data_IF_032051951756
#
_entry.id   IF_032051951756
#
_cell.length_a   1.000
_cell.length_b   1.000
_cell.length_c   1.000
_cell.angle_alpha   90.00
_cell.angle_beta   90.00
_cell.angle_gamma   90.00
#
_symmetry.space_group_name_H-M   'P 1'
#
loop_
_entity.id
_entity.type
_entity.pdbx_description
1 polymer ?
#
# COMPACT_ATOMS: atom_id res chain seq x y z
N UNK A 1 25.07 -27.63 -28.20
CA UNK A 1 25.72 -27.75 -27.26
C UNK A 1 24.93 -28.62 -25.89
N UNK A 2 24.47 -29.13 -25.64
CA UNK A 2 23.71 -29.52 -24.72
C UNK A 2 24.23 -29.78 -23.22
N UNK A 3 23.99 -28.98 -22.51
CA UNK A 3 23.89 -28.75 -21.03
C UNK A 3 23.31 -28.72 -20.28
N UNK A 4 23.11 -30.11 -19.54
CA UNK A 4 21.83 -30.46 -18.85
C UNK A 4 23.12 -30.13 -17.11
N UNK A 5 21.94 -29.99 -16.03
CA UNK A 5 23.21 -30.34 -15.01
C UNK A 5 23.82 -29.50 -14.15
N UNK A 6 23.41 -28.19 -12.95
CA UNK A 6 24.11 -27.94 -11.78
C UNK A 6 22.56 -27.40 -11.17
N UNK A 7 22.09 -28.29 -10.66
CA UNK A 7 21.50 -28.12 -9.24
C UNK A 7 21.92 -28.52 -8.28
N UNK A 8 21.77 -27.81 -7.27
CA UNK A 8 22.14 -28.66 -5.43
C UNK A 8 23.40 -27.77 -5.03
N UNK A 9 23.27 -26.72 -4.16
CA UNK A 9 23.63 -27.00 -2.86
C UNK A 9 23.37 -25.71 -2.35
N UNK A 10 21.68 -25.26 -1.45
CA UNK A 10 21.31 -24.96 -0.46
C UNK A 10 21.00 -25.61 1.12
N UNK A 11 21.90 -25.24 2.03
CA UNK A 11 21.82 -26.16 3.10
C UNK A 11 20.42 -25.89 3.71
N UNK A 12 20.06 -26.58 4.60
CA UNK A 12 18.52 -26.09 5.43
C UNK A 12 18.70 -25.04 6.45
N UNK A 13 17.15 -24.76 6.41
CA UNK A 13 16.60 -24.02 7.46
C UNK A 13 17.10 -22.72 8.47
N UNK A 14 16.68 -21.94 8.53
CA UNK A 14 16.62 -20.71 9.55
C UNK A 14 14.85 -20.73 9.64
N UNK A 15 14.25 -21.27 10.34
CA UNK A 15 12.69 -21.56 10.85
C UNK A 15 12.60 -19.93 12.12
N UNK A 16 11.91 -18.80 11.28
CA UNK A 16 11.26 -18.20 12.95
C UNK A 16 10.00 -18.40 12.93
N UNK A 17 9.74 -18.74 14.19
CA UNK A 17 8.40 -19.55 15.10
C UNK A 17 7.99 -18.60 15.51
N UNK A 18 6.71 -18.02 15.31
CA UNK A 18 5.70 -17.07 15.62
C UNK A 18 4.97 -18.03 16.75
N UNK A 19 5.28 -17.66 18.01
CA UNK A 19 5.00 -18.30 19.02
C UNK A 19 3.20 -17.97 19.17
N UNK A 20 1.96 -18.83 18.81
CA UNK A 20 1.05 -18.57 19.31
C UNK A 20 0.40 -18.89 20.92
N UNK A 21 -0.17 -18.50 21.42
CA UNK A 21 -0.46 -18.86 23.32
C UNK A 21 -1.94 -18.91 23.14
N UNK A 22 -2.32 -20.08 23.06
CA UNK A 22 -3.53 -20.33 23.29
C UNK A 22 -3.78 -21.35 24.84
N UNK A 23 -3.79 -20.50 25.85
CA UNK A 23 -3.82 -21.27 27.37
C UNK A 23 -5.22 -21.68 27.62
N UNK A 24 -5.51 -23.00 27.44
CA UNK A 24 -6.63 -23.45 27.73
C UNK A 24 -6.38 -24.75 28.72
N UNK A 25 -6.46 -24.69 30.01
CA UNK A 25 -6.78 -25.52 31.16
C UNK A 25 -7.92 -26.17 31.33
N UNK A 26 -8.10 -27.57 31.79
CA UNK A 26 -8.74 -27.69 33.06
C UNK A 26 -8.28 -28.59 33.65
N UNK A 27 -7.25 -28.43 35.07
CA UNK A 27 -7.23 -29.45 36.16
C UNK A 27 -8.50 -29.61 36.67
N UNK A 28 -8.38 -31.24 36.95
CA UNK A 28 -9.81 -32.09 37.63
C UNK A 28 -8.98 -31.85 38.84
N UNK A 29 -9.80 -31.74 39.38
CA UNK A 29 -9.56 -31.99 41.19
C UNK A 29 -10.83 -31.79 41.87
N UNK A 30 -12.00 -33.04 42.37
CA UNK A 30 -12.50 -33.46 43.34
C UNK A 30 -12.38 -34.25 44.02
N UNK A 31 -13.52 -34.73 45.51
CA UNK A 31 -13.59 -33.71 46.43
C UNK A 31 -12.92 -34.31 47.81
N UNK A 32 -12.79 -33.34 49.04
CA UNK A 32 -12.61 -33.92 50.37
C UNK A 32 -14.35 -33.76 50.52
N UNK A 33 -14.49 -34.76 51.95
CA UNK A 33 -16.24 -34.60 52.75
C UNK A 33 -15.86 -35.34 53.68
N UNK A 34 -15.90 -34.61 55.08
CA UNK A 34 -16.66 -35.03 56.56
C UNK A 34 -16.25 -33.76 57.10
N UNK A 35 -17.48 -33.09 57.59
CA UNK A 35 -18.13 -33.06 58.97
C UNK A 35 -17.55 -32.19 59.85
N UNK A 36 -18.13 -31.30 60.50
CA UNK A 36 -19.82 -31.10 61.13
C UNK A 36 -19.37 -29.53 61.88
N UNK A 37 -20.08 -29.60 62.28
CA UNK A 37 -21.09 -28.41 63.36
C UNK A 37 -21.00 -26.57 62.97
N UNK A 38 -22.20 -26.90 62.87
CA UNK A 38 -22.68 -25.19 63.40
C UNK A 38 -23.15 -25.22 64.72
N UNK A 39 -23.82 -24.14 65.47
CA UNK A 39 -24.28 -22.76 64.94
C UNK A 39 -23.86 -21.92 65.90
N UNK A 40 -24.60 -20.34 66.17
CA UNK A 40 -25.15 -19.54 66.74
C UNK A 40 -25.49 -18.39 66.05
N UNK A 41 -26.20 -17.89 66.27
CA UNK A 41 -27.13 -16.36 65.66
C UNK A 41 -26.36 -15.67 66.28
N UNK A 42 -26.65 -14.19 65.60
CA UNK A 42 -26.89 -12.89 65.49
C UNK A 42 -27.46 -12.00 64.82
N UNK A 43 -28.38 -11.99 64.51
CA UNK A 43 -29.02 -10.75 63.54
C UNK A 43 -29.08 -8.93 64.98
N UNK A 44 -28.97 -8.20 63.56
CA UNK A 44 -29.30 -6.59 64.19
C UNK A 44 -28.59 -5.41 63.89
N UNK A 45 -29.08 -4.09 63.39
CA UNK A 45 -29.85 -3.77 62.44
C UNK A 45 -29.18 -2.40 62.02
N UNK A 46 -30.40 -2.27 61.03
CA UNK A 46 -29.89 -0.71 60.29
C UNK A 46 -29.88 0.25 61.10
N UNK A 47 -28.84 1.20 60.82
CA UNK A 47 -29.25 2.54 60.85
C UNK A 47 -28.57 3.31 60.01
N UNK A 48 -29.86 4.41 59.20
CA UNK A 48 -29.03 5.64 58.64
C UNK A 48 -28.94 6.61 58.95
N UNK A 49 -27.87 7.11 59.38
CA UNK A 49 -28.05 8.43 59.17
C UNK A 49 -27.30 9.61 58.55
N UNK A 50 -27.85 10.69 58.20
CA UNK A 50 -27.33 11.28 57.07
C UNK A 50 -26.89 12.46 57.15
N UNK A 51 -25.60 13.10 56.77
CA UNK A 51 -25.18 14.43 56.77
C UNK A 51 -24.54 14.68 55.52
N UNK A 52 -24.87 15.98 55.29
CA UNK A 52 -25.01 17.04 54.02
C UNK A 52 -23.42 17.21 53.32
N UNK A 53 -23.50 17.37 52.06
CA UNK A 53 -22.39 18.23 51.35
C UNK A 53 -20.98 18.24 51.47
N UNK A 54 -20.93 17.74 50.03
CA UNK A 54 -20.03 19.31 49.14
C UNK A 54 -19.72 18.57 47.96
N UNK A 55 -19.73 19.08 46.64
CA UNK A 55 -20.11 18.62 45.45
C UNK A 55 -18.85 18.54 44.40
N UNK A 56 -18.48 17.84 43.47
CA UNK A 56 -17.65 18.13 42.75
C UNK A 56 -17.68 16.90 41.55
N UNK A 57 -17.45 17.46 40.30
CA UNK A 57 -16.80 16.23 38.94
C UNK A 57 -18.51 15.82 38.78
N UNK A 58 -19.49 16.54 38.12
CA UNK A 58 -20.14 15.96 36.35
C UNK A 58 -18.94 15.99 35.03
N UNK A 59 -18.50 14.54 35.20
CA UNK A 59 -17.93 13.99 33.64
C UNK A 59 -19.19 13.46 33.70
N UNK A 60 -19.84 14.26 31.98
CA UNK A 60 -20.72 13.39 31.30
C UNK A 60 -20.04 12.29 30.47
N UNK A 61 -20.71 10.91 31.20
CA UNK A 61 -20.80 9.66 30.10
C UNK A 61 -21.57 10.19 29.02
N UNK A 62 -20.17 10.10 27.57
CA UNK A 62 -21.08 10.03 26.40
C UNK A 62 -21.25 8.28 25.77
N UNK A 63 -22.39 8.12 25.70
CA UNK A 63 -22.76 6.16 25.50
C UNK A 63 -21.87 6.77 24.36
N UNK A 64 -21.15 5.43 24.27
CA UNK A 64 -20.95 4.84 23.16
C UNK A 64 -21.52 4.21 21.65
N UNK A 65 -23.15 4.35 22.26
CA UNK A 65 -24.19 4.36 21.09
C UNK A 65 -24.20 5.81 19.99
N UNK A 66 -23.53 6.65 20.35
CA UNK A 66 -24.01 7.84 19.41
C UNK A 66 -22.86 8.01 18.73
N UNK A 67 -21.83 7.06 18.71
CA UNK A 67 -20.59 6.67 18.02
C UNK A 67 -20.73 5.86 17.03
N UNK A 68 -21.54 4.75 16.82
CA UNK A 68 -22.24 3.86 16.42
C UNK A 68 -23.67 4.21 15.24
N UNK A 69 -24.14 5.20 15.95
CA UNK A 69 -25.47 6.30 14.91
C UNK A 69 -24.79 7.16 14.11
N UNK A 70 -23.96 7.54 14.08
CA UNK A 70 -23.07 8.65 13.41
C UNK A 70 -22.31 7.53 12.01
N UNK A 71 -22.04 6.24 11.98
CA UNK A 71 -21.80 5.42 10.90
C UNK A 71 -23.01 4.92 10.34
N UNK A 72 -24.19 5.13 10.07
CA UNK A 72 -25.22 4.54 9.66
C UNK A 72 -26.29 5.87 9.14
N UNK A 73 -25.15 6.84 8.54
CA UNK A 73 -26.10 7.47 7.56
C UNK A 73 -24.83 8.14 6.88
N UNK A 74 -23.60 7.69 6.62
CA UNK A 74 -22.99 7.39 5.25
C UNK A 74 -23.76 6.71 4.30
N UNK A 75 -24.18 7.46 3.23
CA UNK A 75 -24.85 7.00 1.65
C UNK A 75 -24.64 5.29 1.32
N UNK A 76 -25.38 4.73 0.99
CA UNK A 76 -25.57 3.31 1.09
C UNK A 76 -24.19 3.33 -0.35
N UNK A 77 -24.54 4.28 -1.18
CA UNK A 77 -23.53 3.95 -2.21
C UNK A 77 -22.27 4.78 -1.94
N UNK A 78 -21.41 5.42 -1.23
CA UNK A 78 -20.48 5.73 -1.03
C UNK A 78 -19.50 4.81 -0.81
N UNK A 79 -18.16 4.24 -1.08
CA UNK A 79 -17.21 3.38 -0.51
C UNK A 79 -16.02 3.55 0.16
N UNK A 80 -15.80 2.64 1.20
CA UNK A 80 -14.82 3.51 1.69
C UNK A 80 -13.57 4.34 1.30
N UNK A 81 -13.17 4.52 1.89
CA UNK A 81 -11.29 5.31 1.24
C UNK A 81 -10.77 3.77 0.70
N UNK A 82 -10.29 4.30 -0.14
CA UNK A 82 -9.39 3.20 -0.97
C UNK A 82 -10.08 1.74 -1.27
N UNK A 83 -11.67 2.22 -1.22
CA UNK A 83 -12.29 1.08 -2.00
C UNK A 83 -12.96 1.79 -3.17
N UNK A 84 -12.63 1.02 -4.13
CA UNK A 84 -13.18 1.36 -5.60
C UNK A 84 -14.50 -0.24 -6.35
N UNK A 85 -15.40 0.42 -6.90
CA UNK A 85 -15.54 -0.17 -7.98
C UNK A 85 -14.92 -0.34 -9.46
N UNK A 86 -14.40 -1.59 -9.59
CA UNK A 86 -13.79 -2.10 -10.81
C UNK A 86 -14.83 -1.43 -12.02
N UNK A 87 -14.18 -0.97 -12.87
CA UNK A 87 -15.02 -0.27 -14.16
C UNK A 87 -15.21 -1.31 -14.73
N UNK A 88 -16.30 -1.85 -15.69
CA UNK A 88 -16.54 -2.28 -16.65
C UNK A 88 -15.64 -2.46 -18.03
N UNK A 89 -15.35 -1.53 -18.33
CA UNK A 89 -14.49 -1.23 -19.59
C UNK A 89 -13.13 -0.59 -19.14
N UNK A 90 -11.61 -1.14 -19.03
CA UNK A 90 -10.35 -0.33 -18.84
C UNK A 90 -9.91 -0.91 -17.37
N UNK A 91 -8.97 -0.15 -17.13
CA UNK A 91 -7.81 -0.22 -15.92
C UNK A 91 -7.69 0.88 -15.10
N UNK A 92 -8.32 2.34 -15.06
CA UNK A 92 -8.28 3.28 -14.28
C UNK A 92 -9.73 3.38 -13.41
N UNK A 93 -9.19 3.32 -11.80
CA UNK A 93 -10.17 3.45 -10.64
C UNK A 93 -9.60 5.16 -10.20
N UNK A 94 -10.64 4.70 -9.12
CA UNK A 94 -10.44 6.32 -8.93
C UNK A 94 -10.40 7.48 -9.07
N UNK A 95 -10.27 8.85 -7.96
CA UNK A 95 -10.06 10.12 -8.95
C UNK A 95 -9.15 10.89 -8.19
N UNK A 96 -8.01 11.89 -8.77
CA UNK A 96 -7.03 12.76 -7.95
C UNK A 96 -8.23 13.86 -8.16
N UNK A 97 -7.64 14.34 -6.68
CA UNK A 97 -8.68 15.57 -6.18
C UNK A 97 -7.71 16.58 -5.73
N UNK A 98 -8.30 17.94 -5.21
CA UNK A 98 -7.28 18.85 -4.75
C UNK A 98 -8.19 19.04 -3.42
N UNK A 99 -7.24 19.18 -1.75
CA UNK A 99 -8.07 19.77 -0.65
C UNK A 99 -7.05 21.25 0.00
N UNK A 100 -7.59 21.89 0.51
CA UNK A 100 -6.99 23.31 1.40
C UNK A 100 -7.20 22.60 2.54
N UNK A 101 -5.80 22.95 3.27
CA UNK A 101 -5.23 22.85 4.45
C UNK A 101 -6.03 23.70 5.27
N UNK A 102 -6.48 23.69 6.60
CA UNK A 102 -7.52 24.13 7.24
C UNK A 102 -6.81 23.94 8.40
N UNK A 103 -5.89 23.01 9.11
CA UNK A 103 -5.07 22.80 10.85
C UNK A 103 -4.56 23.22 10.37
N UNK A 104 -3.79 24.22 11.08
CA UNK A 104 -2.29 24.53 11.13
C UNK A 104 -1.16 23.36 11.65
N UNK A 105 -1.88 22.43 12.67
CA UNK A 105 -1.06 21.44 12.92
C UNK A 105 -1.21 20.35 12.31
N UNK A 106 -2.08 19.89 11.03
CA UNK A 106 -1.98 19.27 10.28
C UNK A 106 -0.76 18.54 9.42
N UNK A 107 -0.12 17.99 9.32
CA UNK A 107 1.26 17.59 8.77
C UNK A 107 0.90 17.22 7.14
N UNK A 108 1.23 17.20 6.38
CA UNK A 108 1.66 16.39 4.90
C UNK A 108 1.19 15.08 5.04
N UNK A 109 1.84 14.45 6.01
CA UNK A 109 1.59 13.02 6.08
C UNK A 109 0.69 12.16 6.94
N UNK A 110 0.05 13.27 7.73
CA UNK A 110 -1.62 13.35 8.60
C UNK A 110 -2.21 13.22 7.09
N UNK A 111 -2.45 14.32 6.60
CA UNK A 111 -3.32 14.41 4.97
C UNK A 111 -2.97 12.92 4.04
N UNK A 112 -1.93 12.49 4.04
CA UNK A 112 -1.76 11.58 3.52
C UNK A 112 -2.35 10.12 3.92
N UNK A 113 -2.23 10.16 5.44
CA UNK A 113 -2.81 8.74 5.99
C UNK A 113 -4.59 9.11 6.25
N UNK A 114 -5.09 9.86 6.16
CA UNK A 114 -6.22 10.01 6.35
C UNK A 114 -6.81 10.07 4.83
N UNK A 115 -6.15 9.91 3.75
CA UNK A 115 -7.19 9.89 2.56
C UNK A 115 -6.16 8.60 1.70
N UNK A 116 -5.75 7.74 2.89
CA UNK A 116 -5.41 6.45 2.11
C UNK A 116 -4.04 6.51 1.32
N UNK A 117 -3.00 7.64 0.71
CA UNK A 117 -2.03 7.65 0.61
C UNK A 117 -0.33 7.30 1.24
N UNK A 118 0.36 7.11 0.62
CA UNK A 118 1.67 7.11 0.99
C UNK A 118 2.57 7.40 1.17
N UNK A 119 3.24 8.34 2.10
CA UNK A 119 4.35 8.63 1.90
C UNK A 119 5.12 9.29 0.41
N UNK A 120 5.78 8.41 -0.32
CA UNK A 120 6.10 8.67 -1.41
C UNK A 120 5.05 9.25 -2.76
N UNK A 121 3.77 8.95 -2.43
CA UNK A 121 3.06 9.46 -3.29
C UNK A 121 2.62 10.53 -2.98
N UNK A 122 2.19 10.94 -1.59
CA UNK A 122 2.19 12.25 -1.23
C UNK A 122 2.74 13.70 -1.64
N UNK A 123 4.63 12.85 -1.41
CA UNK A 123 5.55 13.44 -1.71
C UNK A 123 5.56 14.33 -3.19
N UNK A 124 5.37 13.20 -4.01
CA UNK A 124 5.97 13.15 -5.15
C UNK A 124 4.54 14.08 -6.06
N UNK A 125 3.35 14.00 -5.71
CA UNK A 125 2.29 14.76 -5.78
C UNK A 125 2.58 16.32 -5.78
N UNK A 126 3.05 16.53 -4.56
CA UNK A 126 2.88 17.49 -3.94
C UNK A 126 4.67 18.32 -4.03
N UNK A 127 5.50 18.44 -4.84
CA UNK A 127 7.23 18.75 -4.55
C UNK A 127 7.27 19.46 -3.94
N UNK A 128 6.37 20.93 -4.00
CA UNK A 128 6.66 21.98 -3.02
C UNK A 128 6.09 22.02 -1.69
N UNK A 129 5.27 21.26 -1.05
CA UNK A 129 4.38 21.16 0.09
C UNK A 129 5.29 20.56 1.06
N UNK A 130 5.57 21.63 2.37
CA UNK A 130 6.35 21.39 3.77
C UNK A 130 5.45 19.87 4.21
N UNK A 131 6.36 18.90 4.43
CA UNK A 131 5.79 17.73 5.07
C UNK A 131 5.42 17.59 6.30
N UNK A 132 5.99 18.54 7.18
CA UNK A 132 5.48 19.15 8.28
C UNK A 132 4.54 20.08 9.03
N UNK A 133 4.83 21.18 7.71
CA UNK A 133 4.43 22.15 8.15
C UNK A 133 3.88 22.73 6.64
N UNK A 134 2.42 22.14 5.88
CA UNK A 134 2.56 23.05 4.65
C UNK A 134 1.29 24.26 4.99
N UNK A 135 1.07 24.65 5.88
CA UNK A 135 0.28 25.83 6.24
C UNK A 135 -0.87 25.72 6.10
N UNK A 136 -1.65 26.52 6.49
CA UNK A 136 -3.04 26.57 6.46
C UNK A 136 -3.55 27.50 5.07
N UNK A 137 -4.46 27.36 4.28
CA UNK A 137 -4.93 27.43 2.78
C UNK A 137 -4.06 27.11 1.69
N UNK A 138 -2.96 26.22 2.17
CA UNK A 138 -2.29 25.36 1.04
C UNK A 138 -2.94 24.38 0.22
N UNK A 139 -3.10 24.77 -0.91
CA UNK A 139 -3.69 23.16 -1.99
C UNK A 139 -2.73 21.85 -2.04
N UNK A 140 -3.36 20.86 -1.76
CA UNK A 140 -2.51 19.73 -1.50
C UNK A 140 -3.50 18.58 -2.64
N UNK A 141 -2.69 18.41 -3.57
CA UNK A 141 -3.23 17.06 -4.66
C UNK A 141 -2.91 16.05 -3.75
N UNK A 142 -3.96 15.20 -4.17
CA UNK A 142 -4.52 13.96 -3.52
C UNK A 142 -4.51 12.63 -4.27
N UNK A 143 -3.33 12.04 -5.14
CA UNK A 143 -3.11 11.09 -5.96
C UNK A 143 -4.23 9.99 -5.73
N UNK A 144 -5.61 9.87 -5.76
CA UNK A 144 -6.44 8.72 -4.95
C UNK A 144 -6.76 8.16 -6.87
N UNK A 145 -6.32 8.23 -7.53
CA UNK A 145 -6.59 7.75 -8.78
C UNK A 145 -4.67 6.68 -9.35
N UNK A 146 -5.76 5.98 -9.55
CA UNK A 146 -4.80 4.55 -9.79
C UNK A 146 -4.89 3.39 -11.59
N UNK A 147 -4.05 3.20 -12.43
CA UNK A 147 -4.10 2.27 -13.32
C UNK A 147 -4.01 0.90 -12.58
N UNK A 148 -4.75 0.08 -12.84
CA UNK A 148 -4.75 -1.12 -12.00
C UNK A 148 -3.10 -2.21 -12.72
N UNK A 149 -2.76 -2.97 -11.48
CA UNK A 149 -1.32 -3.46 -11.89
C UNK A 149 -1.46 -4.12 -13.45
N UNK A 150 -0.75 -5.12 -14.03
CA UNK A 150 -0.75 -5.32 -15.17
C UNK A 150 -0.54 -7.13 -14.56
N UNK A 151 -1.76 -7.58 -13.47
CA UNK A 151 -1.85 -9.32 -13.48
C UNK A 151 -3.53 -9.43 -13.48
N UNK A 152 -3.75 -10.35 -12.98
CA UNK A 152 -4.73 -11.07 -12.78
C UNK A 152 -5.92 -10.17 -11.76
N UNK A 153 -6.97 -9.57 -11.88
CA UNK A 153 -7.90 -8.80 -11.10
C UNK A 153 -7.98 -9.83 -10.11
N UNK A 154 -7.44 -11.04 -8.65
CA UNK A 154 -7.78 -11.76 -8.35
C UNK A 154 -7.01 -11.78 -6.63
N UNK A 155 -7.15 -12.10 -5.72
CA UNK A 155 -6.94 -12.20 -4.14
C UNK A 155 -5.69 -10.85 -3.78
N UNK A 156 -4.49 -11.33 -4.13
CA UNK A 156 -3.66 -9.50 -3.54
C UNK A 156 -2.82 -9.72 -4.67
N UNK A 157 -2.67 -8.51 -5.08
CA UNK A 157 -1.10 -7.82 -6.36
C UNK A 157 -0.91 -7.30 -4.88
N UNK A 158 0.46 -6.68 -4.93
CA UNK A 158 1.24 -5.93 -4.22
C UNK A 158 2.34 -5.52 -5.14
N UNK A 159 2.43 -4.13 -6.50
CA UNK A 159 3.51 -3.64 -6.61
C UNK A 159 4.58 -2.54 -5.85
N UNK A 160 5.58 -3.28 -6.11
CA UNK A 160 6.50 -2.90 -4.92
C UNK A 160 7.35 -1.65 -5.81
N UNK A 161 7.16 -1.30 -7.04
CA UNK A 161 7.48 -0.02 -7.23
C UNK A 161 6.60 1.02 -6.63
N UNK A 162 5.56 1.03 -6.85
CA UNK A 162 4.56 2.13 -6.71
C UNK A 162 3.99 1.80 -5.18
N UNK A 163 4.77 0.77 -4.36
CA UNK A 163 4.41 0.82 -2.84
C UNK A 163 2.72 0.80 -2.43
N UNK A 164 2.37 -0.17 -2.90
CA UNK A 164 0.92 0.03 -3.26
C UNK A 164 0.35 -1.51 -3.04
N UNK A 165 -0.80 -1.83 -2.52
CA UNK A 165 -1.22 -3.74 -2.43
C UNK A 165 -2.86 -3.29 -3.00
N UNK A 166 -3.11 -4.00 -3.75
CA UNK A 166 -4.83 -3.65 -4.18
C UNK A 166 -5.05 -5.37 -3.98
N UNK A 167 -6.24 -5.58 -2.85
CA UNK A 167 -6.76 -6.54 -3.09
C UNK A 167 -8.40 -6.46 -3.63
N UNK A 168 -8.18 -8.10 -3.89
CA UNK A 168 -9.81 -8.30 -4.94
C UNK A 168 -10.63 -9.40 -4.05
N UNK A 169 -11.43 -8.56 -3.36
CA UNK A 169 -12.46 -9.58 -2.56
C UNK A 169 -12.95 -10.73 -2.95
N UNK A 170 -13.12 -12.20 -3.39
CA UNK A 170 -13.76 -12.59 -4.05
C UNK A 170 -15.27 -13.19 -3.48
N UNK A 171 -15.64 -12.91 -2.21
CA UNK A 171 -17.20 -12.32 -1.73
C UNK A 171 -17.80 -11.54 -2.23
N UNK A 172 -16.92 -10.19 -2.84
CA UNK A 172 -17.32 -8.87 -3.28
C UNK A 172 -17.02 -8.60 -5.00
N UNK A 173 -17.35 -9.39 -5.46
CA UNK A 173 -16.84 -9.43 -7.34
C UNK A 173 -17.46 -7.88 -7.76
N UNK A 174 -16.36 -7.47 -8.64
CA UNK A 174 -16.77 -5.79 -9.04
C UNK A 174 -15.79 -5.04 -7.83
N UNK A 175 -15.18 -5.15 -6.59
CA UNK A 175 -14.77 -4.42 -5.90
C UNK A 175 -13.15 -4.58 -6.00
N UNK A 176 -12.28 -3.56 -5.95
CA UNK A 176 -10.91 -3.83 -5.52
C UNK A 176 -10.57 -2.49 -3.97
N UNK A 177 -9.67 -2.81 -3.49
CA UNK A 177 -9.31 -2.32 -2.46
C UNK A 177 -8.24 -1.90 -2.31
N UNK A 178 -7.10 -0.81 -2.27
CA UNK A 178 -5.88 -0.12 -2.29
C UNK A 178 -5.69 0.27 -0.96
N UNK A 179 -4.02 -0.02 -0.92
CA UNK A 179 -3.75 0.37 0.80
C UNK A 179 -1.83 0.23 0.01
N UNK A 180 -1.59 1.66 0.86
CA UNK A 180 -0.25 2.33 0.80
C UNK A 180 0.18 1.11 1.72
N UNK A 181 1.84 0.47 1.40
CA UNK A 181 2.68 -0.22 1.81
C UNK A 181 3.42 0.08 1.86
N UNK A 182 4.52 -0.08 2.79
CA UNK A 182 6.04 0.08 2.59
C UNK A 182 6.84 -1.66 2.56
N UNK A 183 8.31 -1.24 1.97
CA UNK A 183 8.85 -2.80 1.43
C UNK A 183 9.96 -2.79 1.87
N UNK A 184 10.81 -3.62 1.56
CA UNK A 184 12.09 -3.84 1.91
C UNK A 184 12.83 -2.70 1.34
N UNK A 185 13.89 -2.33 2.40
CA UNK A 185 15.03 -2.03 1.42
C UNK A 185 16.06 -2.41 0.62
N UNK A 186 16.57 -2.18 0.22
CA UNK A 186 17.81 -2.35 -0.98
C UNK A 186 18.51 -3.65 -0.32
N UNK A 187 18.91 -3.70 0.46
CA UNK A 187 19.27 -4.79 1.24
C UNK A 187 19.00 -5.78 1.88
N UNK A 188 17.24 -5.98 2.02
CA UNK A 188 16.75 -6.30 2.59
C UNK A 188 15.26 -6.34 1.09
N UNK A 189 15.24 -6.11 0.28
CA UNK A 189 14.42 -6.47 -0.47
C UNK A 189 13.32 -7.22 -0.18
N UNK A 190 11.48 -6.91 -0.86
CA UNK A 190 10.78 -7.52 -0.83
C UNK A 190 10.79 -8.67 -2.05
N UNK A 191 10.60 -9.87 -1.99
CA UNK A 191 10.80 -10.79 -2.56
C UNK A 191 9.84 -10.50 -4.29
N UNK A 192 9.79 -10.80 -5.65
CA UNK A 192 8.90 -10.59 -6.50
C UNK A 192 8.57 -12.00 -6.63
N UNK A 193 7.48 -12.54 -6.89
CA UNK A 193 7.12 -14.01 -7.19
C UNK A 193 5.63 -14.08 -6.50
N UNK A 194 5.08 -15.23 -6.94
CA UNK A 194 3.54 -15.74 -6.01
C UNK A 194 3.61 -16.69 -4.65
N UNK A 195 2.54 -16.16 -4.08
CA UNK A 195 2.55 -16.88 -2.32
C UNK A 195 1.50 -16.96 -2.35
N UNK A 196 0.73 -16.72 -1.09
CA UNK A 196 -0.65 -17.23 -0.01
C UNK A 196 -0.16 -16.60 1.14
N UNK A 197 -1.54 -16.17 1.64
CA UNK A 197 -1.55 -15.77 2.39
C UNK A 197 -1.68 -17.13 3.44
N UNK A 198 -1.22 -17.29 5.10
CA UNK A 198 -1.40 -18.58 5.61
C UNK A 198 -1.78 -18.28 7.13
N UNK A 199 -1.62 -17.78 7.84
CA UNK A 199 -1.93 -17.61 9.58
C UNK A 199 -2.36 -15.99 9.35
N UNK A 200 -2.79 -16.08 10.29
CA UNK A 200 -3.45 -14.53 10.72
C UNK A 200 -3.70 -14.42 12.07
N UNK A 201 -2.52 -13.62 12.75
CA UNK A 201 -2.40 -13.34 13.77
C UNK A 201 -2.72 -12.26 14.60
N UNK A 202 -3.52 -12.09 15.76
CA UNK A 202 -3.56 -10.89 16.10
C UNK A 202 -2.72 -10.69 17.46
N UNK A 203 -2.52 -9.70 17.63
CA UNK A 203 -1.20 -9.30 18.40
C UNK A 203 -0.24 -10.29 18.80
N UNK A 204 0.23 -9.98 17.31
CA UNK A 204 2.12 -10.88 17.17
C UNK A 204 3.06 -10.44 18.39
N UNK A 205 3.66 -11.11 18.84
CA UNK A 205 4.91 -10.93 19.48
C UNK A 205 5.94 -10.92 17.90
N UNK A 206 6.77 -10.27 18.25
CA UNK A 206 7.73 -10.09 17.39
C UNK A 206 9.13 -10.48 18.46
N UNK A 207 9.89 -11.21 17.44
CA UNK A 207 11.32 -11.68 17.66
C UNK A 207 12.34 -11.00 16.29
N UNK A 208 12.98 -10.22 17.29
CA UNK A 208 14.34 -9.09 16.46
C UNK A 208 15.16 -10.55 15.30
N UNK A 209 14.98 -10.40 13.80
CA UNK A 209 16.01 -11.44 13.08
C UNK A 209 17.21 -11.25 13.63
N UNK A 210 18.14 -13.14 13.41
CA UNK A 210 19.37 -12.76 13.85
C UNK A 210 20.29 -11.99 13.36
N UNK A 211 19.89 -11.09 12.14
CA UNK A 211 20.90 -9.98 11.63
C UNK A 211 20.67 -8.57 12.23
N UNK A 212 19.83 -8.42 12.79
CA UNK A 212 19.38 -7.57 13.54
C UNK A 212 19.95 -7.18 15.15
N UNK A 213 19.81 -8.67 15.59
CA UNK A 213 20.54 -8.49 16.79
C UNK A 213 21.78 -9.06 17.26
N UNK A 214 23.03 -9.44 15.77
CA UNK A 214 23.98 -9.13 15.92
C UNK A 214 24.25 -7.84 15.31
N UNK A 215 23.56 -6.99 14.68
CA UNK A 215 23.99 -5.49 14.52
C UNK A 215 23.94 -4.87 15.76
N UNK A 216 22.60 -5.08 16.31
CA UNK A 216 22.75 -4.22 17.62
C UNK A 216 23.33 -4.59 19.09
N UNK A 217 23.75 -6.02 18.97
CA UNK A 217 25.17 -6.03 19.70
C UNK A 217 26.43 -5.68 19.46
N UNK A 218 27.27 -5.67 18.27
CA UNK A 218 28.16 -4.69 17.72
C UNK A 218 28.28 -3.40 18.12
N UNK A 219 26.98 -2.96 18.28
CA UNK A 219 26.83 -1.24 18.48
C UNK A 219 26.20 -1.34 20.04
N UNK A 220 26.83 -2.66 20.77
CA UNK A 220 26.76 -2.03 22.63
C UNK A 220 25.17 -2.31 23.16
N UNK A 221 24.51 -2.23 22.11
CA UNK A 221 22.99 -2.50 22.49
C UNK A 221 21.76 -3.37 22.21
N UNK A 222 22.58 -4.51 23.03
CA UNK A 222 21.83 -6.08 22.44
C UNK A 222 20.25 -5.96 22.52
N UNK A 223 19.32 -6.03 21.40
CA UNK A 223 18.09 -6.06 20.87
C UNK A 223 17.39 -6.77 22.23
N UNK A 224 16.51 -6.81 22.73
CA UNK A 224 15.49 -8.07 23.18
C UNK A 224 15.40 -9.21 22.31
N UNK A 225 15.42 -9.95 23.11
CA UNK A 225 14.67 -11.82 22.68
C UNK A 225 13.81 -11.87 21.74
N UNK A 226 12.58 -11.50 22.31
CA UNK A 226 11.29 -11.07 22.04
C UNK A 226 10.93 -9.87 22.72
N UNK A 227 9.93 -9.14 22.03
CA UNK A 227 9.12 -7.69 22.17
C UNK A 227 7.78 -8.53 22.29
N UNK A 228 7.22 -8.03 23.62
CA UNK A 228 6.01 -8.60 23.58
C UNK A 228 4.89 -7.77 22.75
N UNK A 229 3.57 -8.35 22.86
CA UNK A 229 2.17 -7.41 22.24
C UNK A 229 2.07 -6.23 22.79
N UNK A 230 1.99 -4.86 21.84
CA UNK A 230 1.45 -3.55 22.67
C UNK A 230 2.28 -2.47 21.69
N UNK A 231 2.03 -1.18 21.91
CA UNK A 231 2.18 0.02 21.48
C UNK A 231 3.37 0.43 21.21
N UNK A 232 4.04 -0.30 21.50
CA UNK A 232 6.06 -0.57 20.82
C UNK A 232 6.32 -1.66 20.04
N UNK A 233 5.25 -2.80 19.76
CA UNK A 233 5.72 -3.72 18.75
C UNK A 233 5.92 -3.35 17.61
N UNK A 234 6.59 -3.55 16.81
CA UNK A 234 6.93 -2.77 15.23
C UNK A 234 6.37 -4.07 14.52
N UNK A 235 5.36 -5.20 14.56
CA UNK A 235 4.82 -5.17 13.85
C UNK A 235 2.74 -5.03 14.23
N UNK A 236 2.92 -3.87 15.30
CA UNK A 236 1.76 -3.71 15.42
C UNK A 236 0.57 -4.26 15.92
N UNK A 237 -0.72 -4.71 15.86
CA UNK A 237 -1.03 -5.50 16.34
C UNK A 237 -2.19 -6.62 15.58
N UNK A 238 -1.80 -6.80 14.13
CA UNK A 238 -2.34 -7.24 13.29
C UNK A 238 -0.65 -7.91 12.07
N UNK A 239 -0.83 -9.22 11.75
CA UNK A 239 0.02 -9.56 11.07
C UNK A 239 -0.81 -10.82 10.52
N UNK A 240 -0.16 -11.16 8.63
CA UNK A 240 -1.06 -11.96 7.86
C UNK A 240 0.30 -12.65 7.39
N UNK A 241 0.58 -13.98 8.06
CA UNK A 241 2.29 -14.64 7.38
C UNK A 241 1.24 -14.83 6.15
N UNK A 242 2.80 -15.16 5.32
CA UNK A 242 2.96 -15.46 3.82
C UNK A 242 3.16 -17.07 3.47
N UNK A 243 2.96 -17.76 2.63
CA UNK A 243 3.71 -19.02 2.24
C UNK A 243 5.41 -18.96 1.58
N UNK A 244 5.76 -18.22 2.47
CA UNK A 244 7.01 -17.78 2.06
C UNK A 244 7.90 -17.50 3.20
N UNK A 245 8.69 -17.79 3.59
CA UNK A 245 9.69 -18.25 5.17
C UNK A 245 9.82 -16.69 5.36
N UNK A 246 9.30 -16.22 6.97
CA UNK A 246 9.30 -15.14 7.75
C UNK A 246 9.08 -13.50 7.01
N UNK A 247 7.92 -13.69 5.81
CA UNK A 247 7.28 -12.61 5.27
C UNK A 247 6.38 -12.40 5.94
N UNK A 248 5.99 -11.50 6.07
CA UNK A 248 4.22 -10.91 6.93
C UNK A 248 3.75 -9.98 5.90
N UNK A 249 2.61 -9.84 5.82
CA UNK A 249 2.16 -8.19 5.33
C UNK A 249 1.98 -7.63 6.95
N UNK A 250 1.80 -6.62 7.11
CA UNK A 250 1.45 -6.32 9.08
C UNK A 250 1.61 -4.84 9.55
N UNK A 251 0.83 -4.44 9.80
CA UNK A 251 1.07 -2.95 10.82
C UNK A 251 2.36 -2.12 11.48
N UNK A 252 2.44 -1.27 12.17
CA UNK A 252 3.33 -0.93 12.23
C UNK A 252 2.88 0.27 13.43
N UNK A 253 4.48 0.49 14.23
CA UNK A 253 3.89 1.19 15.85
C UNK A 253 4.43 2.99 15.22
N UNK A 254 5.39 2.61 13.74
CA UNK A 254 5.82 4.12 13.43
C UNK A 254 4.64 4.24 11.94
N UNK A 255 3.20 4.85 12.04
CA UNK A 255 2.63 4.88 10.40
C UNK A 255 3.26 5.42 9.57
N UNK A 256 4.66 6.92 9.81
CA UNK A 256 4.48 8.00 9.52
C UNK A 256 5.45 7.46 8.31
N UNK A 257 6.15 6.02 8.37
CA UNK A 257 7.00 5.69 7.68
C UNK A 257 6.25 4.86 6.30
N UNK A 258 4.65 4.74 6.27
CA UNK A 258 3.75 3.69 5.24
C UNK A 258 4.05 4.61 4.56
N UNK A 259 4.38 3.74 2.77
CA UNK A 259 4.43 4.39 1.68
C UNK A 259 5.97 4.69 1.67
N UNK A 260 7.09 3.79 2.35
CA UNK A 260 8.44 4.13 1.68
C UNK A 260 9.15 2.86 2.02
N UNK A 261 10.61 2.50 1.39
CA UNK A 261 11.64 1.56 1.59
C UNK A 261 12.16 0.85 2.70
N UNK A 262 10.91 1.16 3.48
CA UNK A 262 11.87 0.83 5.23
C UNK A 262 11.86 -0.18 6.12
N UNK A 263 11.56 -0.98 5.01
CA UNK A 263 11.41 -2.12 5.93
C UNK A 263 12.48 -3.31 5.47
N UNK A 264 12.67 -4.82 6.56
CA UNK A 264 13.58 -5.83 6.27
C UNK A 264 13.30 -6.79 5.37
N UNK A 265 12.17 -6.70 4.22
CA UNK A 265 11.73 -7.53 3.77
C UNK A 265 10.26 -7.74 3.41
N UNK A 266 9.50 -7.33 5.18
CA UNK A 266 8.20 -7.40 5.22
C UNK A 266 7.32 -6.23 4.61
N UNK A 267 5.87 -6.45 4.28
CA UNK A 267 5.16 -5.21 3.79
C UNK A 267 4.07 -4.89 5.05
N UNK A 268 4.59 -3.66 5.51
CA UNK A 268 4.08 -2.92 6.41
C UNK A 268 2.66 -2.01 5.76
N UNK A 269 1.92 -1.75 6.69
CA UNK A 269 0.30 -1.43 6.19
C UNK A 269 0.05 -0.09 7.41
N UNK A 270 -0.45 0.91 7.28
CA UNK A 270 -0.80 1.44 8.47
C UNK A 270 -1.91 0.71 9.02
N UNK A 271 -1.92 1.09 10.89
CA UNK A 271 -2.98 0.24 11.48
C UNK A 271 -4.45 -0.03 11.24
N UNK A 272 -4.82 1.03 10.94
CA UNK A 272 -6.27 0.77 10.81
C UNK A 272 -6.27 -0.31 9.63
N UNK A 273 -5.76 0.13 8.37
CA UNK A 273 -5.72 -0.68 7.20
C UNK A 273 -5.39 -2.38 7.36
N UNK A 274 -4.50 -2.72 8.11
CA UNK A 274 -4.11 -3.97 8.59
C UNK A 274 -5.26 -4.65 9.20
N UNK A 275 -5.58 -3.59 10.68
CA UNK A 275 -7.15 -4.28 10.86
C UNK A 275 -8.18 -4.73 9.64
N UNK A 276 -8.62 -4.01 8.95
CA UNK A 276 -9.51 -3.67 8.33
C UNK A 276 -9.21 -5.26 7.16
N UNK A 277 -8.10 -5.14 6.63
CA UNK A 277 -7.78 -6.02 5.74
C UNK A 277 -7.93 -7.42 6.61
N UNK A 278 -7.21 -7.44 7.57
CA UNK A 278 -6.93 -8.38 8.65
C UNK A 278 -8.21 -9.15 8.65
N UNK A 279 -9.62 -8.85 8.79
CA UNK A 279 -11.06 -9.41 9.26
C UNK A 279 -11.48 -9.76 8.28
N UNK A 280 -10.91 -9.34 6.81
CA UNK A 280 -11.79 -9.73 5.47
C UNK A 280 -10.83 -10.74 4.25
N UNK A 281 -9.38 -10.82 4.48
CA UNK A 281 -8.74 -11.46 3.91
C UNK A 281 -8.66 -12.63 4.61
N UNK A 282 -9.11 -13.96 3.59
CA UNK A 282 -9.07 -15.43 3.80
C UNK A 282 -7.61 -16.03 3.96
N UNK A 283 -7.69 -16.32 4.42
CA UNK A 283 -6.41 -17.66 4.66
C UNK A 283 -6.45 -18.37 3.53
N UNK A 284 -5.24 -18.68 2.39
CA UNK A 284 -5.04 -19.38 1.56
C UNK A 284 -5.08 -18.01 0.51
N UNK A 285 -5.69 -17.59 -0.03
CA UNK A 285 -5.49 -16.40 -0.90
C UNK A 285 -4.18 -15.97 -1.21
N UNK A 286 -4.06 -16.42 -2.90
CA UNK A 286 -3.01 -15.39 -2.96
C UNK A 286 -2.72 -14.78 -2.98
N UNK A 287 -1.62 -14.08 -3.82
CA UNK A 287 -0.98 -13.01 -3.23
C UNK A 287 0.78 -13.12 -4.38
N UNK A 288 0.17 -12.08 -5.31
CA UNK A 288 1.12 -11.74 -6.23
C UNK A 288 2.19 -10.33 -5.74
N UNK A 289 3.44 -10.69 -5.56
CA UNK A 289 4.36 -9.76 -5.48
C UNK A 289 4.76 -9.23 -6.67
N UNK A 290 4.78 -7.98 -6.90
CA UNK A 290 5.08 -7.44 -8.32
C UNK A 290 5.90 -6.65 -8.25
N UNK A 291 7.22 -6.20 -9.71
CA UNK A 291 7.62 -5.14 -9.53
C UNK A 291 7.30 -4.62 -11.03
N UNK A 292 6.49 -3.60 -11.26
CA UNK A 292 5.68 -2.75 -12.50
C UNK A 292 5.93 -1.19 -11.95
N UNK A 293 7.33 -1.26 -12.17
CA UNK A 293 7.37 0.80 -12.04
C UNK A 293 6.79 1.30 -13.04
N UNK A 294 6.46 0.88 -14.47
CA UNK A 294 5.47 1.75 -15.59
C UNK A 294 4.51 0.36 -15.53
N UNK A 295 3.34 1.27 -15.55
CA UNK A 295 1.67 0.89 -15.70
C UNK A 295 1.35 1.49 -16.93
N UNK A 296 0.35 0.80 -18.09
CA UNK A 296 -0.46 1.78 -18.82
C UNK A 296 -1.54 1.09 -18.96
N UNK A 297 -2.71 1.81 -19.18
CA UNK A 297 -3.80 1.09 -19.04
C UNK A 297 -5.06 2.27 -19.84
N UNK A 298 -6.15 1.34 -19.68
CA UNK A 298 -7.19 2.14 -20.93
C UNK A 298 -8.51 3.04 -19.78
N UNK A 299 -8.61 4.05 -19.39
CA UNK A 299 -9.98 4.57 -18.85
C UNK A 299 -10.77 4.17 -19.47
N UNK A 300 -12.31 4.49 -19.10
CA UNK A 300 -13.65 3.82 -19.40
C UNK A 300 -13.94 4.87 -20.79
N UNK A 301 -13.57 6.48 -21.06
CA UNK A 301 -13.25 6.88 -22.37
C UNK A 301 -12.59 7.11 -23.42
N UNK A 302 -11.80 5.71 -23.19
CA UNK A 302 -10.59 5.18 -24.27
C UNK A 302 -9.38 5.95 -24.13
N UNK A 303 -9.12 6.42 -23.23
CA UNK A 303 -8.34 7.80 -23.13
C UNK A 303 -7.16 6.61 -22.58
N UNK A 304 -5.73 6.40 -23.41
CA UNK A 304 -4.99 5.70 -22.83
C UNK A 304 -3.87 6.50 -22.11
N UNK A 305 -3.92 5.66 -20.54
CA UNK A 305 -3.00 6.56 -19.61
C UNK A 305 -1.62 5.84 -19.38
N UNK A 306 -0.92 6.44 -18.69
CA UNK A 306 0.24 6.14 -18.55
C UNK A 306 0.97 6.54 -16.76
N UNK A 307 1.43 5.63 -15.53
CA UNK A 307 2.23 5.85 -15.01
C UNK A 307 3.76 5.40 -14.74
N UNK A 308 4.46 5.83 -13.92
CA UNK A 308 5.77 5.55 -13.76
C UNK A 308 6.30 6.06 -12.13
N UNK A 309 7.15 5.05 -12.28
CA UNK A 309 7.20 4.97 -10.14
C UNK A 309 8.96 4.75 -10.18
N UNK A 310 9.57 5.05 -9.06
CA UNK A 310 10.91 4.95 -9.10
C UNK A 310 11.49 3.25 -9.05
N UNK A 311 12.09 2.95 -10.21
CA UNK A 311 13.03 1.66 -10.27
C UNK A 311 13.42 1.38 -9.16
N UNK A 312 13.10 -0.05 -8.61
CA UNK A 312 13.85 -0.99 -7.04
C UNK A 312 14.77 -1.32 -7.89
N UNK A 313 16.45 -1.15 -8.07
CA UNK A 313 17.43 -1.11 -8.28
C UNK A 313 17.89 -2.61 -8.41
N UNK A 314 17.43 -3.48 -7.32
CA UNK A 314 17.75 -4.41 -6.88
C UNK A 314 17.04 -5.72 -7.97
N UNK A 315 15.75 -5.56 -8.39
CA UNK A 315 14.99 -5.54 -9.54
C UNK A 315 15.37 -4.99 -11.05
N UNK A 316 16.13 -4.25 -11.31
CA UNK A 316 16.57 -3.19 -12.27
C UNK A 316 17.01 -4.79 -12.92
N UNK A 317 16.73 -5.48 -13.54
CA UNK A 317 17.41 -6.66 -15.01
C UNK A 317 17.71 -5.64 -15.86
N UNK A 318 19.12 -5.59 -16.28
CA UNK A 318 19.92 -4.42 -17.65
C UNK A 318 18.93 -4.55 -18.36
N UNK A 319 18.52 -3.39 -19.46
CA UNK A 319 17.81 -3.21 -20.91
C UNK A 319 16.90 -2.27 -20.48
N UNK A 320 16.55 -0.77 -21.47
CA UNK A 320 16.34 0.44 -20.51
C UNK A 320 15.07 0.22 -19.92
N UNK A 321 14.35 1.78 -19.33
CA UNK A 321 13.20 1.74 -18.59
C UNK A 321 12.07 2.14 -19.87
N UNK A 322 13.19 2.63 -20.79
CA UNK A 322 11.96 3.21 -22.11
C UNK A 322 11.36 2.24 -23.03
N UNK A 323 12.46 0.85 -23.03
CA UNK A 323 11.76 -0.25 -24.05
C UNK A 323 10.98 -1.08 -23.18
N UNK A 324 10.93 -1.05 -21.55
CA UNK A 324 9.75 -1.77 -21.04
C UNK A 324 8.45 -1.07 -21.31
N UNK A 325 8.37 0.49 -20.84
CA UNK A 325 7.58 1.08 -21.18
C UNK A 325 6.89 0.95 -22.50
N UNK A 326 7.21 0.89 -23.74
CA UNK A 326 7.61 1.08 -25.49
C UNK A 326 6.88 -0.76 -25.02
N UNK A 327 7.05 -1.50 -24.70
CA UNK A 327 6.77 -2.88 -24.73
C UNK A 327 4.96 -2.78 -24.20
N UNK A 328 5.16 -2.17 -22.87
CA UNK A 328 4.25 -1.99 -22.24
C UNK A 328 2.64 -1.54 -23.05
N UNK A 329 3.13 -0.59 -23.54
CA UNK A 329 2.55 0.31 -24.49
C UNK A 329 1.73 -0.43 -25.41
N UNK A 330 2.68 -0.91 -26.69
CA UNK A 330 2.12 -1.50 -27.78
C UNK A 330 1.49 -3.14 -27.46
N UNK A 331 1.86 -3.74 -26.10
CA UNK A 331 0.94 -4.95 -25.91
C UNK A 331 -0.55 -4.59 -25.49
N UNK A 332 -1.06 -3.13 -25.06
CA UNK A 332 -2.22 -2.73 -25.27
C UNK A 332 -2.93 -2.25 -26.63
N UNK A 333 -1.92 -1.39 -27.51
CA UNK A 333 -2.54 -0.43 -28.36
C UNK A 333 -2.33 -1.42 -29.81
N UNK A 334 -1.64 -2.47 -29.74
CA UNK A 334 -1.27 -3.23 -31.24
C UNK A 334 -0.44 -2.40 -31.69
N UNK A 335 -0.07 -3.02 -33.17
CA UNK A 335 0.48 -1.92 -33.50
C UNK A 335 -0.22 -1.04 -34.88
N UNK A 336 -1.26 -0.62 -34.51
CA UNK A 336 -2.25 0.09 -35.37
C UNK A 336 -2.11 1.34 -34.25
N UNK A 337 -2.02 1.74 -33.89
CA UNK A 337 -2.40 3.28 -33.29
C UNK A 337 -0.62 4.13 -33.10
N UNK A 338 -0.61 4.58 -33.57
CA UNK A 338 0.33 5.84 -33.22
C UNK A 338 0.72 6.70 -31.94
N UNK A 339 1.69 6.46 -31.63
CA UNK A 339 1.63 7.01 -30.20
C UNK A 339 2.85 7.57 -30.32
N UNK A 340 2.86 8.69 -29.61
CA UNK A 340 4.08 9.84 -29.12
C UNK A 340 5.51 9.17 -28.28
N UNK A 341 6.34 8.62 -29.08
CA UNK A 341 7.40 8.14 -28.06
C UNK A 341 8.01 9.42 -27.39
N UNK A 342 7.72 10.28 -27.46
CA UNK A 342 8.56 11.45 -26.61
C UNK A 342 7.47 11.88 -25.14
N UNK A 343 5.97 11.59 -25.54
CA UNK A 343 5.36 11.37 -23.98
C UNK A 343 6.15 10.16 -23.52
N UNK A 344 6.20 8.66 -24.01
CA UNK A 344 6.53 7.62 -23.22
C UNK A 344 8.26 7.86 -22.31
N UNK A 345 8.61 8.36 -22.90
CA UNK A 345 10.35 8.84 -22.32
C UNK A 345 10.36 9.92 -21.94
N UNK A 346 9.05 11.10 -21.85
CA UNK A 346 8.93 12.20 -20.42
C UNK A 346 8.29 11.19 -19.04
N UNK A 347 7.23 10.25 -19.63
CA UNK A 347 6.71 9.81 -18.23
C UNK A 347 7.88 8.81 -17.98
N UNK A 348 8.91 8.17 -18.04
CA UNK A 348 10.08 7.50 -18.13
C UNK A 348 10.85 8.15 -17.18
N UNK A 349 11.57 9.60 -17.46
CA UNK A 349 12.18 10.17 -17.25
C UNK A 349 12.07 10.91 -15.90
N UNK A 350 10.61 11.19 -15.81
CA UNK A 350 9.94 11.60 -14.11
C UNK A 350 9.08 10.74 -13.72
N UNK A 351 9.52 9.34 -13.20
CA UNK A 351 9.32 8.24 -12.41
C UNK A 351 8.38 8.58 -11.00
N UNK A 352 7.47 10.44 -11.04
CA UNK A 352 6.66 10.83 -10.50
C UNK A 352 5.20 10.07 -9.86
N UNK A 353 4.39 9.27 -10.40
CA UNK A 353 3.14 8.53 -10.45
C UNK A 353 2.26 9.98 -11.32
N UNK A 354 2.56 10.51 -11.83
CA UNK A 354 1.72 11.29 -12.55
C UNK A 354 1.18 10.57 -13.55
N UNK A 355 -0.26 10.81 -13.75
CA UNK A 355 -1.17 10.91 -15.07
C UNK A 355 -0.56 10.99 -16.35
N UNK A 356 -0.12 10.53 -17.66
CA UNK A 356 0.15 11.02 -18.59
C UNK A 356 -0.75 10.55 -19.77
N UNK A 357 -1.72 11.21 -20.24
CA UNK A 357 -2.37 10.60 -21.71
C UNK A 357 -1.56 10.42 -22.29
N UNK A 358 -1.83 9.11 -23.19
CA UNK A 358 -1.12 9.16 -24.85
C UNK A 358 -1.40 9.06 -25.84
N UNK A 359 -3.22 8.60 -25.09
CA UNK A 359 -3.81 8.65 -26.61
C UNK A 359 -5.88 8.67 -25.95
N UNK A 360 -6.03 8.80 -26.99
CA UNK A 360 -7.72 9.05 -27.06
C UNK A 360 -8.42 10.32 -25.94
N UNK A 361 -9.51 10.51 -25.85
CA UNK A 361 -9.77 12.05 -25.92
C UNK A 361 -8.97 12.84 -24.68
N UNK A 362 -7.96 12.58 -23.77
CA UNK A 362 -7.28 13.47 -22.90
C UNK A 362 -6.03 13.68 -23.27
N UNK A 363 -5.71 13.01 -24.41
CA UNK A 363 -4.17 13.17 -24.79
C UNK A 363 -4.20 14.29 -25.62
N UNK A 364 -2.96 14.83 -25.01
CA UNK A 364 -2.56 16.55 -26.38
C UNK A 364 -2.85 15.93 -27.65
N UNK A 365 -2.88 17.05 -28.29
CA UNK A 365 -2.89 17.21 -29.63
C UNK A 365 -1.89 16.56 -30.31
N UNK A 366 -1.63 15.88 -31.60
CA UNK A 366 -0.18 15.37 -31.76
C UNK A 366 0.76 16.92 -32.50
N UNK A 367 1.29 17.65 -32.11
CA UNK A 367 2.54 18.89 -32.90
C UNK A 367 2.41 18.57 -34.58
N UNK A 368 1.91 19.46 -35.10
CA UNK A 368 1.63 18.88 -36.59
C UNK A 368 3.31 18.95 -36.48
N UNK A 369 3.62 17.71 -37.62
CA UNK A 369 4.95 17.48 -38.22
C UNK A 369 5.42 18.68 -38.80
N UNK A 370 6.34 19.20 -38.28
CA UNK A 370 7.94 20.41 -39.08
C UNK A 370 7.51 20.19 -40.70
N UNK A 371 6.44 20.54 -41.07
CA UNK A 371 6.89 20.84 -42.82
C UNK A 371 8.18 21.13 -43.04
N UNK A 372 8.82 19.77 -43.34
CA UNK A 372 9.76 19.85 -43.98
C UNK A 372 10.37 21.00 -45.62
N UNK A 373 10.67 21.61 -45.86
CA UNK A 373 10.79 22.55 -46.79
C UNK A 373 11.41 22.16 -47.86
N UNK A 374 11.18 20.83 -48.34
CA UNK A 374 11.75 20.66 -49.57
C UNK A 374 11.63 20.84 -50.76
N UNK A 375 10.31 21.11 -50.80
CA UNK A 375 10.25 21.77 -52.18
C UNK A 375 10.28 22.96 -53.08
N UNK A 376 11.08 23.94 -52.70
CA UNK A 376 11.44 25.18 -52.93
C UNK A 376 13.00 25.28 -53.39
N UNK A 377 13.53 23.94 -53.70
CA UNK A 377 14.85 23.67 -54.71
C UNK A 377 14.54 23.06 -55.65
N UNK A 378 13.78 23.01 -56.15
CA UNK A 378 13.89 22.66 -57.52
C UNK A 378 12.18 22.95 -58.55
N UNK A 379 13.33 24.96 -58.80
CA UNK A 379 13.03 25.63 -59.56
C UNK A 379 13.71 26.75 -60.21
N UNK A 380 14.69 26.22 -60.22
CA UNK A 380 15.87 27.30 -61.28
C UNK A 380 16.70 26.86 -61.64
N UNK A 381 16.43 25.61 -62.35
CA UNK A 381 17.34 25.42 -63.72
C UNK A 381 16.38 24.84 -65.42
N UNK A 382 15.56 25.49 -65.68
CA UNK A 382 15.21 25.48 -67.03
C UNK A 382 15.52 26.57 -67.73
N UNK A 383 16.14 26.18 -68.67
CA UNK A 383 16.35 26.99 -70.04
C UNK A 383 16.88 28.11 -69.96
N UNK A 384 18.26 28.19 -70.28
CA UNK A 384 18.86 29.38 -71.29
C UNK A 384 19.53 28.48 -72.79
N UNK A 385 18.65 28.30 -73.99
CA UNK A 385 18.63 28.10 -75.08
C UNK A 385 18.93 28.89 -76.10
N UNK A 386 20.12 29.30 -76.83
CA UNK A 386 19.85 29.93 -77.71
C UNK A 386 19.43 31.43 -78.27
N UNK A 387 20.38 31.98 -78.49
CA UNK A 387 20.86 33.03 -79.66
C UNK A 387 21.48 34.07 -79.77
N UNK A 388 21.96 34.42 -80.64
CA UNK A 388 22.63 35.19 -81.26
C UNK A 388 24.24 35.86 -81.14
N UNK A 389 25.35 35.51 -82.03
CA UNK A 389 25.59 36.14 -82.91
C UNK A 389 26.98 35.23 -83.34
#
# INVERSE_FOLDING_TARGET
MNIRDTFTLWGPTSLAVLLAASLVSPAFAQPANEQADSPTQAQEQQTQESSEESPQAQAQEISIDAVDSAAQVADQDELPRGHFRLPEEGDVIGERYTIVVEDPKQTLIDIARRHNIGYEEIRMANPGVSLWVPGVGTEVVIPAQYILPPAPREGVVINLSELRLYYYPADKPGIVETYPVSVGREEFATPVGITRTTVKVKDPAWAPPASMRREAAERGEPAPSVVPPGPNNPLGEHAILLAMPSYLIHGTNRPDGVGMRVSRGCIRMYPEDIKSLYERLPSGTQVNLMDAPFKAGFAADGTLFVQSFPQLEENAEGFEPLLNALERVTELTGSDVEIDADQIQRAVEAPDGQFIALYGPQAPEPEPEPVELIDELKLSTATDDDKDA
#
